data_IF_148072387170
#
_entry.id   IF_148072387170
#
_cell.length_a   1.000
_cell.length_b   1.000
_cell.length_c   1.000
_cell.angle_alpha   90.00
_cell.angle_beta   90.00
_cell.angle_gamma   90.00
#
_symmetry.space_group_name_H-M   'P 1'
#
loop_
_entity.id
_entity.type
_entity.pdbx_description
1 polymer ?
#
# COMPACT_ATOMS: atom_id res chain seq x y z
N UNK A 1 10.03 -13.99 -8.95
CA UNK A 1 9.03 -14.08 -9.86
C UNK A 1 7.64 -13.58 -8.90
N UNK A 2 6.96 -12.19 -9.94
CA UNK A 2 6.20 -11.51 -8.83
C UNK A 2 5.02 -12.11 -8.86
N UNK A 3 4.70 -12.71 -7.69
CA UNK A 3 3.43 -13.72 -7.62
C UNK A 3 1.74 -12.97 -8.23
N UNK A 4 1.43 -11.64 -8.45
CA UNK A 4 0.63 -10.75 -9.05
C UNK A 4 1.37 -9.75 -9.58
N UNK A 5 0.57 -9.37 -10.57
CA UNK A 5 1.03 -7.71 -10.84
C UNK A 5 0.07 -7.13 -10.57
N UNK A 6 0.48 -5.69 -10.16
CA UNK A 6 -0.41 -4.23 -9.57
C UNK A 6 -1.53 -4.55 -10.42
N UNK A 7 -3.14 -3.77 -10.16
CA UNK A 7 -3.98 -3.97 -10.95
C UNK A 7 -3.71 -2.94 -11.69
N UNK A 8 -4.24 -2.54 -13.09
CA UNK A 8 -4.62 -1.33 -13.76
C UNK A 8 -5.72 -0.81 -12.99
N UNK A 9 -5.68 0.48 -12.67
CA UNK A 9 -6.81 1.01 -11.95
C UNK A 9 -7.47 2.57 -13.01
N UNK A 10 -8.12 2.76 -13.71
CA UNK A 10 -8.62 3.99 -14.67
C UNK A 10 -7.71 4.02 -15.67
N UNK A 11 -7.25 2.91 -16.73
CA UNK A 11 -5.86 2.90 -17.49
C UNK A 11 -4.80 3.02 -16.97
N UNK A 12 -4.17 3.31 -15.75
CA UNK A 12 -2.82 2.85 -15.40
C UNK A 12 -2.29 2.22 -14.54
N UNK A 13 -1.26 2.00 -14.84
CA UNK A 13 -0.65 0.67 -13.93
C UNK A 13 -0.28 2.01 -12.62
N UNK A 14 -0.45 0.85 -11.46
CA UNK A 14 -0.37 1.04 -9.83
C UNK A 14 1.18 1.11 -9.62
N UNK A 15 1.64 2.32 -9.48
CA UNK A 15 2.85 2.31 -9.06
C UNK A 15 3.41 2.38 -7.79
N UNK A 16 3.48 0.81 -6.74
CA UNK A 16 4.15 0.85 -5.68
C UNK A 16 5.52 1.35 -5.69
N UNK A 17 5.93 2.08 -4.66
CA UNK A 17 7.61 2.72 -4.52
C UNK A 17 7.93 1.89 -3.63
N UNK A 18 7.86 2.52 -2.40
CA UNK A 18 8.03 1.88 -1.64
C UNK A 18 7.53 1.73 0.22
N UNK A 19 7.84 0.77 0.73
CA UNK A 19 6.99 0.78 2.02
C UNK A 19 7.94 0.82 3.29
N UNK A 20 6.98 1.73 4.52
CA UNK A 20 8.08 1.68 5.89
C UNK A 20 6.93 1.24 6.76
N UNK A 21 7.73 0.46 7.69
CA UNK A 21 6.75 0.45 9.17
C UNK A 21 6.86 1.65 9.74
N UNK A 22 5.61 1.83 9.91
CA UNK A 22 5.16 3.72 11.00
C UNK A 22 4.98 3.29 12.18
N UNK A 23 4.51 2.39 12.68
CA UNK A 23 4.07 1.87 14.08
C UNK A 23 3.96 0.32 14.54
N UNK A 24 4.62 -0.02 15.60
CA UNK A 24 4.88 -1.46 15.88
C UNK A 24 3.74 -1.81 16.81
N UNK A 25 2.96 -1.43 17.50
CA UNK A 25 1.31 -1.72 18.07
C UNK A 25 0.44 -1.59 17.99
N UNK A 26 -0.65 -1.71 16.85
CA UNK A 26 -0.22 -3.08 15.86
C UNK A 26 0.81 -2.80 14.91
N UNK A 27 1.09 -3.85 13.94
CA UNK A 27 2.02 -3.33 12.99
C UNK A 27 1.44 -2.77 11.84
N UNK A 28 2.12 -1.34 11.64
CA UNK A 28 1.45 -0.74 10.59
C UNK A 28 2.09 -0.37 9.59
N UNK A 29 2.00 -0.52 8.16
CA UNK A 29 3.04 -0.27 7.09
C UNK A 29 2.63 0.65 6.43
N UNK A 30 2.96 2.16 6.05
CA UNK A 30 2.86 2.47 4.79
C UNK A 30 3.60 2.17 3.79
N UNK A 31 2.62 2.35 2.73
CA UNK A 31 2.81 1.67 0.93
C UNK A 31 2.54 3.61 0.53
N UNK A 32 3.73 3.89 -0.11
CA UNK A 32 3.77 5.15 -0.85
C UNK A 32 4.13 4.71 -2.75
N UNK A 33 2.92 5.04 -3.08
CA UNK A 33 2.83 4.82 -4.78
C UNK A 33 1.95 5.85 -5.52
N UNK A 34 1.49 5.96 -6.49
CA UNK A 34 0.90 6.36 -7.58
C UNK A 34 -0.53 6.32 -6.94
N UNK A 35 -1.96 7.06 -7.13
CA UNK A 35 -2.74 6.98 -6.44
C UNK A 35 -3.14 5.83 -5.95
N UNK A 36 -2.90 6.23 -4.38
CA UNK A 36 -3.30 5.28 -3.28
C UNK A 36 -4.67 4.99 -3.11
N UNK A 37 -5.23 5.90 -3.60
CA UNK A 37 -7.19 6.05 -3.37
C UNK A 37 -7.52 4.70 -4.87
N UNK A 38 -6.86 4.61 -5.85
CA UNK A 38 -7.43 3.64 -6.98
C UNK A 38 -6.70 2.66 -6.42
N UNK A 39 -5.87 2.02 -5.13
CA UNK A 39 -5.36 0.66 -4.81
C UNK A 39 -7.19 -0.35 -4.19
N UNK A 40 -7.53 -1.30 -5.45
CA UNK A 40 -8.40 -2.16 -4.50
C UNK A 40 -8.34 -2.78 -3.53
N UNK A 41 -9.25 -2.71 -2.43
CA UNK A 41 -9.41 -3.38 -1.42
C UNK A 41 -8.69 -4.87 -0.91
N UNK A 42 -9.13 -5.58 -2.23
CA UNK A 42 -8.49 -6.68 -2.27
C UNK A 42 -6.61 -7.48 -2.34
N UNK A 43 -6.44 -6.36 -3.08
CA UNK A 43 -4.94 -5.86 -3.41
C UNK A 43 -4.48 -5.37 -1.84
N UNK A 44 -5.23 -4.77 -1.38
CA UNK A 44 -4.08 -4.39 0.27
C UNK A 44 -4.66 -5.40 1.13
N UNK A 45 -5.38 -6.42 0.67
CA UNK A 45 -5.34 -7.84 1.44
C UNK A 45 -4.28 -8.70 1.44
N UNK A 46 -4.42 -8.85 0.39
CA UNK A 46 -3.22 -9.35 -0.48
C UNK A 46 -1.65 -8.99 0.09
N UNK A 47 -1.50 -7.70 -0.39
CA UNK A 47 0.11 -7.18 0.52
C UNK A 47 -0.25 -7.60 1.95
N UNK A 48 -1.23 -7.46 2.49
CA UNK A 48 -0.98 -7.44 4.38
C UNK A 48 -0.63 -9.24 4.45
N UNK A 49 -1.21 -10.16 3.51
CA UNK A 49 -1.58 -11.45 3.77
C UNK A 49 0.23 -11.78 3.52
N UNK A 50 0.98 -11.04 2.13
CA UNK A 50 2.04 -11.18 1.81
C UNK A 50 3.06 -10.99 2.79
N UNK A 51 2.84 -9.84 3.74
CA UNK A 51 3.82 -9.61 4.63
C UNK A 51 3.39 -10.43 6.08
N UNK A 52 2.46 -10.94 5.96
CA UNK A 52 2.35 -11.92 7.25
C UNK A 52 2.74 -13.02 7.23
N UNK A 53 3.24 -13.30 5.90
CA UNK A 53 3.43 -14.76 5.71
C UNK A 53 4.97 -14.65 5.34
N UNK A 54 5.64 -13.57 5.16
CA UNK A 54 7.04 -13.41 4.85
C UNK A 54 7.44 -13.34 6.10
N UNK A 55 7.31 -12.69 6.90
CA UNK A 55 7.59 -12.08 8.59
C UNK A 55 7.24 -12.92 9.38
N UNK A 56 6.29 -14.16 9.43
CA UNK A 56 6.12 -15.28 10.59
C UNK A 56 5.51 -14.34 11.20
N UNK A 57 3.93 -13.69 11.11
CA UNK A 57 3.34 -13.09 11.79
C UNK A 57 2.10 -13.47 12.12
N UNK A 58 1.30 -15.21 12.49
CA UNK A 58 0.77 -15.97 12.54
C UNK A 58 -0.39 -14.88 13.53
N UNK A 59 -1.97 -14.77 13.75
CA UNK A 59 -2.95 -14.04 14.24
C UNK A 59 -2.51 -12.49 14.31
N UNK A 60 -1.58 -12.19 13.82
CA UNK A 60 -1.46 -10.80 14.21
C UNK A 60 -1.92 -9.72 12.86
N UNK A 61 -2.94 -8.41 13.43
CA UNK A 61 -3.27 -7.96 12.79
C UNK A 61 -2.55 -7.27 11.74
N UNK A 62 -2.38 -7.06 10.57
CA UNK A 62 -1.42 -6.08 10.14
C UNK A 62 -2.16 -5.20 9.13
N UNK A 63 -1.79 -3.65 9.81
CA UNK A 63 -2.74 -2.70 8.83
C UNK A 63 -1.55 -1.52 7.79
N UNK A 64 -2.33 -1.49 6.86
CA UNK A 64 -1.80 -1.14 5.64
C UNK A 64 -2.17 0.51 5.39
N UNK A 65 -1.40 0.97 5.12
CA UNK A 65 -1.94 2.90 5.07
C UNK A 65 -1.11 2.88 3.80
N UNK A 66 -2.21 3.46 2.90
CA UNK A 66 -1.93 3.87 1.28
C UNK A 66 -1.19 5.56 1.17
N UNK A 67 -0.28 5.68 1.04
CA UNK A 67 0.00 7.03 0.97
C UNK A 67 0.50 7.68 -0.52
N UNK A 68 0.00 8.59 -1.18
CA UNK A 68 0.86 9.15 -1.95
C UNK A 68 1.98 9.70 -1.71
N UNK A 69 2.52 10.26 -2.79
CA UNK A 69 3.86 11.16 -2.38
C UNK A 69 2.86 12.80 -2.87
N UNK A 70 3.24 13.47 -2.00
CA UNK A 70 2.92 15.13 -2.01
C UNK A 70 3.68 15.42 -3.53
N UNK A 71 2.73 16.02 -3.78
CA UNK A 71 2.65 16.59 -4.94
C UNK A 71 3.01 18.00 -4.57
N UNK A 72 4.31 18.49 -5.04
CA UNK A 72 4.69 20.11 -4.27
C UNK A 72 3.86 21.10 -5.73
N UNK A 73 3.06 20.56 -6.54
CA UNK A 73 2.83 21.12 -7.77
C UNK A 73 0.68 21.70 -7.44
N UNK A 74 0.25 20.11 -6.28
CA UNK A 74 -1.05 19.93 -6.09
C UNK A 74 -1.49 21.37 -5.31
N UNK A 75 -2.44 22.00 -6.19
CA UNK A 75 -2.92 23.54 -4.86
C UNK A 75 -3.64 23.27 -4.05
N UNK A 76 -3.53 23.46 -2.95
CA UNK A 76 -3.82 23.19 -1.59
C UNK A 76 -5.74 22.73 -1.40
N UNK A 77 -6.33 23.01 -2.67
CA UNK A 77 -7.56 22.95 -2.73
C UNK A 77 -8.78 21.91 -2.63
N UNK A 78 -7.59 20.32 -3.23
CA UNK A 78 -7.88 18.85 -3.38
C UNK A 78 -7.09 17.83 -2.99
N UNK A 79 -7.34 17.82 -1.12
CA UNK A 79 -6.94 16.37 -0.31
C UNK A 79 -8.08 15.48 0.25
#
# INVERSE_FOLDING_TARGET
LEAHPPPIVKGRRLKLRYAAQIKRRPPTVAIFGSRPSAVPESYVRYLANGIRRDFDLPGVPIRILLRAAANPYAEDGQR
#
